data_IF_791387738648
#
_entry.id   IF_791387738648
#
_cell.length_a   1.000
_cell.length_b   1.000
_cell.length_c   1.000
_cell.angle_alpha   90.00
_cell.angle_beta   90.00
_cell.angle_gamma   90.00
#
_symmetry.space_group_name_H-M   'P 1'
#
loop_
_entity.id
_entity.type
_entity.pdbx_description
1 polymer ?
#
# COMPACT_ATOMS: atom_id res chain seq x y z
N UNK A 1 -0.69 -45.83 45.57
CA UNK A 1 -1.80 -45.32 46.18
C UNK A 1 -2.70 -44.07 45.49
N UNK A 2 -3.30 -45.12 44.39
CA UNK A 2 -4.55 -44.36 43.49
C UNK A 2 -3.94 -43.54 42.48
N UNK A 3 -4.02 -43.87 41.21
CA UNK A 3 -4.57 -43.84 39.54
C UNK A 3 -6.32 -43.43 40.23
N UNK A 4 -7.09 -43.02 39.31
CA UNK A 4 -7.15 -42.79 38.13
C UNK A 4 -7.71 -41.66 37.37
N UNK A 5 -7.96 -42.32 35.90
CA UNK A 5 -8.58 -42.54 34.94
C UNK A 5 -9.14 -40.92 34.58
N UNK A 6 -9.12 -40.32 33.45
CA UNK A 6 -10.16 -40.29 32.32
C UNK A 6 -8.94 -40.08 30.57
N UNK A 7 -9.32 -41.53 30.09
CA UNK A 7 -8.71 -41.43 28.64
C UNK A 7 -10.25 -42.46 28.14
N UNK A 8 -11.18 -41.93 27.56
CA UNK A 8 -12.09 -43.04 26.79
C UNK A 8 -13.02 -41.89 26.52
N UNK A 9 -12.75 -41.85 24.80
CA UNK A 9 -13.85 -41.64 24.21
C UNK A 9 -13.49 -41.32 22.57
N UNK A 10 -12.45 -41.65 21.90
CA UNK A 10 -13.06 -41.29 20.60
C UNK A 10 -12.23 -42.83 19.89
N UNK A 11 -13.17 -43.83 19.56
CA UNK A 11 -13.00 -45.23 18.71
C UNK A 11 -14.15 -45.41 18.88
N UNK A 12 -15.27 -45.35 17.78
CA UNK A 12 -15.63 -46.46 17.34
C UNK A 12 -16.55 -45.51 16.07
N UNK A 13 -16.33 -45.61 15.05
CA UNK A 13 -17.55 -45.77 14.04
C UNK A 13 -16.29 -45.79 11.98
N UNK A 14 -15.92 -46.72 12.49
CA UNK A 14 -15.18 -47.45 11.03
C UNK A 14 -15.89 -48.61 10.56
N UNK A 15 -17.09 -48.48 10.04
CA UNK A 15 -17.60 -50.04 9.32
C UNK A 15 -18.33 -49.48 8.54
N UNK A 16 -18.82 -49.98 7.02
CA UNK A 16 -19.66 -50.09 5.75
C UNK A 16 -20.10 -48.85 5.96
N UNK A 17 -20.48 -48.76 4.14
CA UNK A 17 -20.85 -49.22 3.06
C UNK A 17 -20.47 -48.25 1.93
N UNK A 18 -19.47 -48.96 0.63
CA UNK A 18 -19.36 -48.17 -0.14
C UNK A 18 -19.84 -48.25 -1.08
N UNK A 19 -20.54 -47.11 -1.67
CA UNK A 19 -21.97 -47.00 -2.47
C UNK A 19 -21.17 -45.95 -3.16
N UNK A 20 -20.67 -46.80 -4.44
CA UNK A 20 -20.40 -46.08 -5.86
C UNK A 20 -21.73 -45.41 -6.09
N UNK A 21 -22.21 -43.73 -6.00
CA UNK A 21 -23.25 -43.06 -6.84
C UNK A 21 -22.19 -42.40 -7.80
N UNK A 22 -22.85 -42.87 -8.60
CA UNK A 22 -22.05 -42.03 -10.26
C UNK A 22 -23.00 -40.73 -10.48
N UNK A 23 -22.61 -39.42 -10.18
CA UNK A 23 -23.38 -38.52 -10.34
C UNK A 23 -23.32 -37.82 -11.60
N UNK A 24 -24.15 -37.36 -12.73
CA UNK A 24 -24.01 -36.83 -14.01
C UNK A 24 -23.69 -35.39 -14.04
N UNK A 25 -22.89 -34.83 -15.27
CA UNK A 25 -22.12 -33.34 -14.82
C UNK A 25 -23.07 -32.40 -14.53
N UNK A 26 -24.30 -32.42 -14.58
CA UNK A 26 -25.44 -31.76 -14.25
C UNK A 26 -25.75 -31.31 -12.47
N UNK A 27 -25.78 -32.80 -12.29
CA UNK A 27 -25.58 -32.37 -10.69
C UNK A 27 -24.72 -31.58 -9.94
N UNK A 28 -23.93 -31.73 -10.53
CA UNK A 28 -22.62 -30.93 -9.63
C UNK A 28 -22.63 -29.54 -9.64
N UNK A 29 -23.43 -29.27 -10.71
CA UNK A 29 -23.77 -27.46 -10.86
C UNK A 29 -24.77 -27.14 -10.36
N UNK A 30 -25.81 -28.05 -9.93
CA UNK A 30 -26.88 -27.89 -8.89
C UNK A 30 -26.14 -27.66 -6.91
N UNK A 31 -25.27 -28.45 -7.25
CA UNK A 31 -24.83 -28.81 -5.58
C UNK A 31 -23.95 -27.27 -5.46
N UNK A 32 -23.04 -27.28 -6.44
CA UNK A 32 -22.54 -25.78 -6.20
C UNK A 32 -23.19 -24.82 -6.51
N UNK A 33 -24.15 -24.28 -6.51
CA UNK A 33 -25.14 -23.28 -6.70
C UNK A 33 -25.96 -23.36 -5.35
N UNK A 34 -26.20 -24.01 -4.63
CA UNK A 34 -26.82 -24.55 -3.49
C UNK A 34 -25.58 -24.31 -2.11
N UNK A 35 -24.67 -24.52 -2.85
CA UNK A 35 -23.49 -23.94 -1.38
C UNK A 35 -22.95 -22.64 -1.44
N UNK A 36 -23.04 -21.95 -2.82
CA UNK A 36 -23.03 -20.46 -2.82
C UNK A 36 -23.68 -19.63 -2.26
N UNK A 37 -25.15 -20.62 -1.97
CA UNK A 37 -26.39 -19.36 -1.87
C UNK A 37 -26.58 -19.80 0.16
N UNK A 38 -25.72 -20.67 0.60
CA UNK A 38 -26.04 -20.73 2.38
C UNK A 38 -24.81 -19.76 3.11
N UNK A 39 -23.71 -19.33 1.76
CA UNK A 39 -22.46 -18.25 2.44
C UNK A 39 -22.81 -17.10 2.63
N UNK A 40 -23.94 -16.68 2.10
CA UNK A 40 -24.32 -15.45 2.21
C UNK A 40 -25.64 -14.46 3.08
N UNK A 41 -25.10 -15.21 4.79
CA UNK A 41 -25.26 -14.25 5.22
C UNK A 41 -25.32 -14.34 7.09
N UNK A 42 -23.62 -13.84 7.11
CA UNK A 42 -23.44 -13.80 8.13
C UNK A 42 -22.63 -11.96 7.73
N UNK A 43 -23.59 -11.21 7.70
CA UNK A 43 -22.86 -9.97 7.85
C UNK A 43 -22.90 -9.95 9.34
N UNK A 44 -21.41 -10.00 9.97
CA UNK A 44 -21.26 -9.81 10.96
C UNK A 44 -20.99 -8.15 10.65
N UNK A 45 -21.96 -7.27 11.16
CA UNK A 45 -22.06 -5.88 11.17
C UNK A 45 -20.77 -5.81 12.19
N UNK A 46 -19.42 -5.59 11.76
CA UNK A 46 -18.53 -5.03 12.31
C UNK A 46 -18.94 -3.26 12.30
N UNK A 47 -19.17 -2.96 13.57
CA UNK A 47 -19.01 -1.36 14.01
C UNK A 47 -18.07 -0.96 13.74
N UNK A 48 -17.42 -0.49 12.49
CA UNK A 48 -16.36 0.28 12.11
C UNK A 48 -16.27 1.27 13.37
N UNK A 49 -15.73 1.60 14.36
CA UNK A 49 -15.01 2.69 15.10
C UNK A 49 -14.29 3.39 14.50
N UNK A 50 -15.08 4.81 14.33
CA UNK A 50 -14.14 5.71 13.49
C UNK A 50 -13.16 6.09 14.63
N UNK A 51 -11.83 6.44 13.87
CA UNK A 51 -11.47 6.87 14.76
C UNK A 51 -10.88 7.71 15.68
N UNK A 52 -10.28 7.77 16.61
CA UNK A 52 -9.99 8.64 17.95
C UNK A 52 -9.80 9.80 17.14
N UNK A 53 -10.07 11.21 18.02
CA UNK A 53 -9.82 12.22 17.62
C UNK A 53 -10.97 13.43 17.25
N UNK A 54 -10.13 14.82 16.81
CA UNK A 54 -11.05 15.82 16.01
C UNK A 54 -11.77 14.70 15.09
N UNK A 55 -12.90 15.10 14.16
CA UNK A 55 -14.06 14.49 13.56
C UNK A 55 -13.63 15.14 12.04
N UNK A 56 -12.92 16.16 12.01
CA UNK A 56 -12.50 17.17 11.03
C UNK A 56 -10.93 16.58 10.30
N UNK A 57 -10.92 17.19 9.61
CA UNK A 57 -9.35 17.18 8.38
C UNK A 57 -8.79 18.75 9.10
N UNK A 58 -7.76 18.83 9.39
CA UNK A 58 -6.91 20.66 9.40
C UNK A 58 -6.73 20.69 7.95
N UNK A 59 -7.59 20.43 7.32
CA UNK A 59 -7.16 20.50 5.65
C UNK A 59 -8.34 21.59 4.96
N UNK A 60 -7.97 22.41 3.96
CA UNK A 60 -9.12 22.96 3.28
C UNK A 60 -9.18 22.45 1.75
N UNK A 61 -10.61 22.26 0.97
CA UNK A 61 -9.75 21.91 -0.57
C UNK A 61 -10.03 23.21 -1.43
N UNK A 62 -9.06 23.37 -1.72
CA UNK A 62 -8.73 24.52 -2.64
C UNK A 62 -9.08 24.03 -4.01
N UNK A 63 -8.68 22.93 -4.87
CA UNK A 63 -9.34 22.53 -6.17
C UNK A 63 -9.79 20.86 -6.00
N UNK A 64 -10.07 21.23 -7.75
CA UNK A 64 -10.46 19.98 -8.25
C UNK A 64 -10.53 19.87 -9.91
N UNK A 65 -9.57 18.53 -9.82
CA UNK A 65 -9.41 18.69 -10.80
C UNK A 65 -10.06 17.09 -11.56
N UNK A 66 -10.57 17.57 -13.11
CA UNK A 66 -11.26 16.20 -13.73
C UNK A 66 -10.03 14.98 -13.83
N UNK A 67 -10.40 13.87 -13.54
CA UNK A 67 -9.23 12.86 -14.21
C UNK A 67 -10.07 11.78 -15.50
N UNK A 68 -9.41 11.35 -15.91
CA UNK A 68 -9.59 10.53 -16.83
C UNK A 68 -10.40 9.48 -16.89
N UNK A 69 -10.96 8.60 -17.46
CA UNK A 69 -11.43 7.30 -17.65
C UNK A 69 -12.88 7.40 -17.02
N UNK A 70 -12.78 5.78 -16.24
CA UNK A 70 -14.34 5.55 -15.19
C UNK A 70 -14.29 5.57 -13.86
N UNK A 71 -15.17 5.67 -13.05
CA UNK A 71 -14.94 5.76 -11.37
C UNK A 71 -14.94 4.55 -10.81
N UNK A 72 -13.55 3.92 -11.46
CA UNK A 72 -12.76 2.89 -10.81
C UNK A 72 -11.50 3.12 -9.96
N UNK A 73 -11.57 1.72 -8.89
CA UNK A 73 -10.03 2.25 -8.33
C UNK A 73 -8.79 2.75 -8.85
N UNK A 74 -8.37 4.07 -7.93
CA UNK A 74 -6.98 4.38 -8.29
C UNK A 74 -6.12 3.60 -7.17
N UNK A 75 -4.79 3.80 -7.17
CA UNK A 75 -3.87 3.08 -5.81
C UNK A 75 -2.78 4.03 -6.33
N UNK A 76 -1.61 3.67 -5.49
CA UNK A 76 -0.61 4.57 -5.72
C UNK A 76 -0.76 5.79 -6.55
N UNK A 77 -0.25 7.08 -6.11
CA UNK A 77 0.44 8.09 -6.96
C UNK A 77 1.86 8.50 -6.01
N UNK A 78 2.54 9.05 -7.37
CA UNK A 78 4.12 9.93 -7.13
C UNK A 78 3.74 11.07 -7.45
N UNK A 79 4.56 12.37 -6.95
CA UNK A 79 4.58 13.20 -7.42
C UNK A 79 6.07 14.44 -7.64
N UNK A 80 6.16 14.66 -9.04
CA UNK A 80 7.15 15.49 -9.26
C UNK A 80 6.74 16.99 -8.88
N UNK A 81 7.55 16.68 -6.97
CA UNK A 81 6.85 18.46 -7.07
C UNK A 81 7.66 19.57 -7.98
N UNK A 82 8.76 19.50 -8.00
CA UNK A 82 9.63 20.91 -8.79
C UNK A 82 9.09 20.51 -10.32
N UNK A 83 8.74 19.30 -10.82
CA UNK A 83 8.10 19.92 -11.94
C UNK A 83 6.46 20.14 -12.05
N UNK A 84 6.19 19.89 -10.76
CA UNK A 84 4.57 19.79 -10.78
C UNK A 84 3.54 18.64 -11.48
N UNK A 85 4.45 17.55 -10.96
CA UNK A 85 3.90 16.66 -12.18
C UNK A 85 3.44 15.50 -11.28
N UNK A 86 2.17 15.31 -11.03
CA UNK A 86 1.48 14.12 -10.26
C UNK A 86 1.03 12.70 -11.39
N UNK A 87 1.45 11.93 -10.86
CA UNK A 87 1.53 10.45 -11.41
C UNK A 87 0.56 9.36 -10.92
N UNK A 88 -0.61 9.42 -11.47
CA UNK A 88 -1.48 8.42 -10.76
C UNK A 88 -1.67 6.74 -11.10
N UNK A 89 -2.01 5.69 -10.40
CA UNK A 89 -2.39 4.37 -10.53
C UNK A 89 -3.74 4.80 -11.28
N UNK A 90 -4.25 4.63 -11.93
CA UNK A 90 -5.79 4.31 -12.48
C UNK A 90 -5.81 2.89 -12.38
N UNK A 91 -5.73 1.63 -11.53
CA UNK A 91 -5.49 0.10 -11.39
C UNK A 91 -6.71 0.13 -12.03
N UNK A 92 -7.97 -0.07 -11.64
CA UNK A 92 -9.42 -0.31 -12.46
C UNK A 92 -9.51 0.01 -13.62
N UNK A 93 -8.71 0.73 -14.27
CA UNK A 93 -8.53 1.08 -15.66
C UNK A 93 -7.33 0.70 -16.42
N UNK A 94 -6.31 0.37 -15.75
CA UNK A 94 -5.21 -0.17 -16.45
C UNK A 94 -4.63 0.68 -16.83
N UNK A 95 -4.70 1.94 -16.40
CA UNK A 95 -3.94 3.08 -16.88
C UNK A 95 -3.31 4.22 -15.72
N UNK A 96 -2.11 4.91 -16.46
CA UNK A 96 -1.14 5.70 -15.60
C UNK A 96 -1.72 7.13 -15.91
N UNK A 97 -2.58 7.79 -15.26
CA UNK A 97 -2.74 9.27 -15.37
C UNK A 97 -1.74 10.39 -14.71
N UNK A 98 -1.23 11.33 -15.75
CA UNK A 98 -0.78 12.58 -15.66
C UNK A 98 -0.92 13.79 -15.46
N UNK A 99 -0.67 14.23 -14.73
CA UNK A 99 -1.63 15.36 -13.51
C UNK A 99 -0.52 16.84 -13.92
N UNK A 100 -0.49 17.68 -14.37
CA UNK A 100 -0.32 19.27 -13.93
C UNK A 100 -0.95 19.48 -12.53
N UNK A 101 -0.49 19.61 -11.87
CA UNK A 101 -1.16 19.97 -10.63
C UNK A 101 -0.76 21.61 -10.79
N UNK A 102 -0.45 22.17 -11.01
CA UNK A 102 -0.40 24.12 -10.99
C UNK A 102 -1.28 24.56 -12.36
N UNK A 103 -1.13 23.30 -13.10
CA UNK A 103 -2.72 24.62 -14.74
C UNK A 103 -3.65 23.87 -14.07
N UNK A 104 -4.22 22.05 -12.82
CA UNK A 104 -5.50 21.58 -12.78
C UNK A 104 -5.71 20.51 -14.04
N UNK A 105 -4.66 20.32 -14.55
CA UNK A 105 -4.96 19.45 -16.08
C UNK A 105 -4.28 18.17 -16.06
N UNK A 106 -5.16 17.17 -16.76
CA UNK A 106 -4.98 15.76 -17.13
C UNK A 106 -3.84 16.42 -18.39
N UNK A 107 -2.34 15.92 -18.41
CA UNK A 107 -1.49 16.14 -19.32
C UNK A 107 -1.64 14.56 -20.33
N UNK A 108 -2.02 14.02 -19.81
CA UNK A 108 -1.68 12.91 -20.47
C UNK A 108 -2.63 11.35 -19.54
N UNK A 109 -2.87 10.19 -20.60
CA UNK A 109 -3.23 8.90 -20.22
C UNK A 109 -2.69 7.93 -20.43
N UNK A 110 -1.94 6.89 -19.97
CA UNK A 110 -1.14 5.99 -20.54
C UNK A 110 -1.60 4.82 -20.39
N UNK A 111 -1.93 4.29 -21.23
CA UNK A 111 -2.71 2.70 -21.50
C UNK A 111 -1.70 1.41 -21.36
N UNK A 112 -2.44 0.35 -20.90
CA UNK A 112 -1.42 -1.03 -20.99
C UNK A 112 -0.83 -0.77 -20.07
N UNK A 113 -1.02 -0.89 -19.02
CA UNK A 113 -0.42 -0.89 -17.52
C UNK A 113 -1.37 -1.88 -17.04
N UNK A 114 -1.18 -3.31 -17.23
CA UNK A 114 -2.53 -3.92 -16.59
C UNK A 114 -2.82 -4.15 -14.90
N UNK A 115 -3.94 -3.56 -14.52
CA UNK A 115 -3.85 -3.37 -12.94
C UNK A 115 -2.56 -2.79 -12.08
N UNK A 116 -2.75 -1.80 -12.82
CA UNK A 116 -1.39 -0.88 -12.09
C UNK A 116 -1.53 -0.50 -10.97
N UNK A 117 -0.34 -0.96 -9.85
CA UNK A 117 -0.44 -0.31 -8.42
C UNK A 117 0.35 0.85 -8.05
N UNK A 118 1.63 0.18 -7.84
CA UNK A 118 3.11 0.92 -7.76
C UNK A 118 3.28 2.15 -8.15
N UNK A 119 3.67 3.39 -8.21
CA UNK A 119 3.97 4.44 -8.98
C UNK A 119 5.06 4.91 -8.02
N UNK A 120 6.63 5.28 -8.73
CA UNK A 120 7.08 6.29 -8.42
C UNK A 120 8.14 6.49 -9.23
N UNK A 121 8.12 7.89 -8.95
CA UNK A 121 8.88 9.37 -9.60
C UNK A 121 10.18 9.42 -9.32
N UNK A 122 11.43 9.37 -10.33
CA UNK A 122 13.00 9.67 -10.55
C UNK A 122 13.48 10.97 -10.53
N UNK A 123 12.96 12.27 -10.38
CA UNK A 123 13.03 13.33 -11.10
C UNK A 123 14.75 13.72 -11.83
N UNK A 124 15.60 13.00 -10.92
CA UNK A 124 17.06 13.20 -11.22
C UNK A 124 17.47 12.36 -12.41
N UNK A 125 16.52 11.58 -12.60
CA UNK A 125 16.41 10.52 -13.67
C UNK A 125 15.51 10.82 -14.98
N UNK A 126 14.51 11.77 -14.57
CA UNK A 126 13.44 11.93 -15.70
C UNK A 126 12.69 10.94 -15.83
N UNK A 127 12.44 9.73 -15.00
CA UNK A 127 11.71 8.33 -14.92
C UNK A 127 10.32 8.33 -14.11
N UNK A 128 9.51 7.71 -14.56
CA UNK A 128 8.86 7.30 -14.18
C UNK A 128 8.39 5.70 -13.64
N UNK A 129 8.31 5.08 -12.62
CA UNK A 129 8.38 3.56 -12.64
C UNK A 129 6.81 3.36 -12.01
N UNK A 130 6.28 2.36 -12.80
CA UNK A 130 4.92 1.47 -12.35
C UNK A 130 4.99 0.14 -12.52
N UNK A 131 4.29 -0.02 -11.37
CA UNK A 131 4.29 -1.77 -11.46
C UNK A 131 2.85 -2.62 -12.19
N UNK A 132 3.12 -2.82 -13.69
CA UNK A 132 1.55 -3.47 -14.16
C UNK A 132 1.63 -4.91 -13.62
N UNK A 133 0.59 -4.74 -12.27
CA UNK A 133 0.64 -6.27 -11.29
C UNK A 133 -0.47 -7.12 -11.64
N UNK A 134 -0.94 -6.91 -12.86
CA UNK A 134 -1.70 -7.83 -13.68
C UNK A 134 -0.98 -8.73 -14.88
N UNK A 135 0.09 -8.20 -15.00
CA UNK A 135 1.23 -8.77 -15.96
C UNK A 135 2.68 -9.41 -14.88
N UNK A 136 2.62 -8.62 -13.86
CA UNK A 136 4.15 -9.19 -12.75
C UNK A 136 5.46 -8.24 -13.43
N UNK A 137 5.44 -7.04 -14.37
CA UNK A 137 6.18 -6.12 -14.61
C UNK A 137 6.34 -4.97 -13.90
N UNK A 138 7.08 -4.08 -13.96
CA UNK A 138 7.48 -2.75 -13.45
C UNK A 138 8.11 -2.26 -15.14
N UNK A 139 7.61 -1.45 -15.27
CA UNK A 139 7.44 -0.56 -16.62
C UNK A 139 8.11 0.95 -16.32
N UNK A 140 8.91 1.05 -16.70
CA UNK A 140 9.69 2.51 -16.97
C UNK A 140 9.73 3.75 -17.96
N UNK A 141 8.95 4.34 -17.87
CA UNK A 141 8.22 5.79 -18.67
C UNK A 141 9.58 6.84 -18.52
N UNK A 142 9.02 7.19 -19.74
CA UNK A 142 9.94 8.81 -19.61
C UNK A 142 9.23 9.63 -18.94
N UNK A 143 9.58 10.48 -18.16
CA UNK A 143 8.41 11.83 -17.33
C UNK A 143 8.11 12.50 -18.40
N UNK A 144 9.14 13.01 -19.39
CA UNK A 144 8.29 14.17 -20.29
C UNK A 144 7.97 13.98 -21.48
N UNK A 145 8.26 12.68 -22.52
CA UNK A 145 7.48 12.15 -23.48
C UNK A 145 5.99 11.66 -23.20
N UNK A 146 6.07 10.96 -21.94
CA UNK A 146 5.55 9.36 -21.67
C UNK A 146 5.90 8.21 -22.17
N UNK A 147 6.50 8.24 -22.91
CA UNK A 147 7.38 7.13 -23.69
C UNK A 147 7.70 5.80 -23.05
N UNK A 148 7.03 5.09 -22.84
CA UNK A 148 7.99 3.54 -22.62
C UNK A 148 9.32 3.49 -23.13
N UNK A 149 10.35 3.13 -21.65
CA UNK A 149 11.69 3.22 -21.95
C UNK A 149 11.65 1.58 -22.34
N UNK A 150 11.15 0.66 -20.87
CA UNK A 150 11.40 -0.94 -21.09
C UNK A 150 10.62 -1.62 -20.19
N UNK A 151 10.28 -2.34 -20.23
CA UNK A 151 9.34 -3.58 -18.98
C UNK A 151 10.34 -4.59 -18.37
N UNK A 152 10.33 -5.06 -17.58
CA UNK A 152 11.36 -5.65 -16.35
C UNK A 152 10.40 -7.17 -15.60
N UNK A 153 10.78 -7.92 -16.01
CA UNK A 153 9.52 -8.97 -15.01
C UNK A 153 9.56 -8.99 -13.96
N UNK A 154 9.09 -8.86 -12.97
CA UNK A 154 9.03 -9.17 -11.76
C UNK A 154 8.70 -10.56 -10.99
N UNK A 155 8.38 -11.27 -9.89
CA UNK A 155 7.90 -12.12 -9.50
C UNK A 155 6.08 -11.83 -9.18
N UNK A 156 5.47 -12.59 -8.38
CA UNK A 156 3.74 -12.46 -8.59
C UNK A 156 3.09 -11.72 -7.76
N UNK A 157 2.73 -10.55 -8.17
CA UNK A 157 1.60 -9.31 -7.39
C UNK A 157 2.90 -8.50 -7.51
N UNK A 158 3.31 -7.55 -8.47
CA UNK A 158 4.35 -6.25 -7.55
C UNK A 158 3.41 -5.49 -7.43
N UNK A 159 3.70 -4.60 -6.17
CA UNK A 159 2.75 -3.28 -5.64
C UNK A 159 3.90 -2.09 -5.38
N UNK A 160 4.49 -2.15 -4.21
CA UNK A 160 4.80 -0.95 -3.72
C UNK A 160 6.28 -0.71 -4.60
N UNK A 161 7.32 0.37 -4.44
CA UNK A 161 8.33 0.58 -4.83
C UNK A 161 8.97 1.44 -4.31
N UNK A 162 10.36 1.41 -4.36
CA UNK A 162 11.33 1.93 -3.87
C UNK A 162 12.71 2.31 -4.74
N UNK A 163 13.25 3.42 -4.66
CA UNK A 163 14.63 3.69 -5.25
C UNK A 163 15.96 3.87 -4.48
N UNK A 164 17.13 2.79 -4.89
CA UNK A 164 18.12 2.86 -4.08
C UNK A 164 18.73 4.04 -5.20
N UNK A 165 19.71 4.95 -5.03
CA UNK A 165 20.23 6.32 -5.66
C UNK A 165 21.75 6.16 -5.70
N UNK A 166 22.08 5.11 -4.86
CA UNK A 166 23.79 5.00 -4.89
C UNK A 166 23.64 3.64 -5.84
N UNK A 167 23.08 2.86 -5.85
CA UNK A 167 23.10 1.65 -6.55
C UNK A 167 22.26 1.82 -8.06
N UNK A 168 21.61 2.72 -8.01
CA UNK A 168 20.43 2.99 -9.40
C UNK A 168 19.99 1.72 -9.69
N UNK A 169 19.08 1.07 -8.33
CA UNK A 169 18.16 0.44 -8.95
C UNK A 169 17.04 0.40 -8.30
N UNK A 170 15.88 0.51 -8.72
CA UNK A 170 14.25 0.06 -8.05
C UNK A 170 14.08 -1.41 -7.88
N UNK A 171 13.71 -1.11 -6.64
CA UNK A 171 12.91 -2.35 -5.65
C UNK A 171 11.26 -2.11 -5.64
N UNK A 172 10.55 -3.60 -5.76
CA UNK A 172 9.24 -3.23 -5.86
C UNK A 172 9.05 -4.79 -5.34
N UNK A 173 8.16 -4.14 -4.47
CA UNK A 173 7.66 -5.84 -3.64
C UNK A 173 6.71 -6.65 -4.30
N UNK A 174 6.72 -7.87 -4.07
CA UNK A 174 6.12 -9.16 -4.91
C UNK A 174 4.98 -9.44 -3.72
N UNK A 175 4.16 -9.06 -3.64
CA UNK A 175 3.22 -9.03 -2.29
C UNK A 175 2.69 -10.83 -1.89
N UNK A 176 2.12 -11.32 -3.05
CA UNK A 176 1.90 -12.29 -2.83
C UNK A 176 2.75 -13.68 -2.99
N UNK A 177 3.78 -13.32 -3.43
CA UNK A 177 5.02 -14.22 -3.83
C UNK A 177 6.12 -13.70 -2.70
N UNK A 178 5.73 -12.66 -1.42
CA UNK A 178 6.80 -12.36 -0.09
C UNK A 178 8.66 -12.42 -0.62
N UNK A 179 8.40 -11.56 -1.68
CA UNK A 179 9.73 -11.63 -2.30
C UNK A 179 10.02 -9.84 -2.81
N UNK A 180 11.22 -9.65 -2.77
CA UNK A 180 11.46 -8.32 -3.44
C UNK A 180 11.84 -8.76 -5.00
N UNK A 181 11.55 -7.85 -5.90
CA UNK A 181 12.52 -8.05 -7.54
C UNK A 181 13.37 -6.65 -7.55
N UNK A 182 14.70 -6.56 -7.76
CA UNK A 182 15.64 -5.60 -7.83
C UNK A 182 16.13 -5.52 -9.36
N UNK A 183 15.82 -4.26 -9.92
CA UNK A 183 15.91 -4.34 -11.26
C UNK A 183 17.02 -2.93 -11.53
N UNK A 184 17.68 -2.69 -12.11
CA UNK A 184 18.63 -1.71 -12.83
C UNK A 184 17.56 -0.51 -13.46
N UNK A 185 17.95 0.55 -12.83
CA UNK A 185 16.85 1.77 -13.04
C UNK A 185 16.72 2.40 -14.69
N UNK A 186 18.27 1.71 -15.22
CA UNK A 186 18.64 2.11 -16.76
C UNK A 186 18.43 1.51 -17.71
N UNK A 187 18.40 0.02 -17.34
CA UNK A 187 18.53 -1.16 -18.28
C UNK A 187 17.25 -1.72 -18.02
N UNK A 188 16.39 -2.18 -16.94
CA UNK A 188 15.66 -3.16 -16.88
C UNK A 188 16.08 -3.97 -16.91
N UNK A 189 17.11 -4.80 -16.49
CA UNK A 189 17.67 -5.97 -15.86
C UNK A 189 17.60 -6.63 -14.30
N UNK A 190 17.04 -7.22 -14.61
CA UNK A 190 16.71 -7.78 -12.82
C UNK A 190 18.07 -8.35 -12.73
N UNK A 191 18.55 -7.76 -11.33
CA UNK A 191 19.72 -8.19 -10.71
C UNK A 191 19.76 -9.11 -9.34
N UNK A 192 18.05 -8.89 -8.93
CA UNK A 192 17.71 -10.06 -7.93
C UNK A 192 16.72 -10.11 -7.63
N UNK A 193 16.32 -11.21 -7.23
CA UNK A 193 15.14 -11.61 -6.16
C UNK A 193 15.03 -11.99 -4.51
N UNK A 194 14.67 -10.93 -3.70
CA UNK A 194 15.18 -11.64 -2.50
C UNK A 194 13.79 -11.87 -1.35
N UNK A 195 14.40 -13.16 -0.79
CA UNK A 195 12.83 -13.78 -0.17
C UNK A 195 12.60 -12.84 0.98
N UNK A 196 11.83 -12.74 1.22
CA UNK A 196 11.24 -11.84 2.66
C UNK A 196 10.38 -12.73 3.49
N UNK A 197 10.09 -14.46 3.43
CA UNK A 197 9.85 -15.48 3.79
C UNK A 197 8.28 -15.18 4.54
N UNK A 198 6.87 -14.44 3.78
CA UNK A 198 6.14 -13.73 3.90
C UNK A 198 5.54 -13.11 3.08
N UNK A 199 4.10 -12.99 3.12
CA UNK A 199 3.56 -11.82 2.07
C UNK A 199 4.11 -10.26 2.93
N UNK A 200 4.50 -9.34 2.06
CA UNK A 200 4.81 -8.16 1.96
C UNK A 200 3.92 -6.89 1.52
N UNK A 201 4.03 -5.72 2.08
CA UNK A 201 3.85 -4.68 2.08
C UNK A 201 4.84 -3.88 1.32
N UNK A 202 4.77 -2.43 1.55
CA UNK A 202 5.77 -1.41 0.94
C UNK A 202 6.96 -1.53 1.47
N UNK A 203 7.78 -0.81 0.40
CA UNK A 203 9.28 -0.58 0.71
C UNK A 203 10.02 0.71 0.93
N UNK A 204 10.95 0.68 1.42
CA UNK A 204 11.72 2.11 1.74
C UNK A 204 12.66 2.07 1.82
N UNK A 205 13.80 2.66 0.91
CA UNK A 205 15.38 3.10 0.83
C UNK A 205 15.46 3.76 2.55
N UNK A 206 16.08 3.38 3.27
CA UNK A 206 16.68 4.66 4.51
C UNK A 206 18.21 4.84 3.96
N UNK A 207 18.38 6.04 3.67
CA UNK A 207 19.91 6.11 2.81
C UNK A 207 20.67 6.79 4.59
N UNK A 208 20.27 7.02 5.46
CA UNK A 208 21.26 6.87 6.62
C UNK A 208 21.95 5.53 6.78
N UNK A 209 20.92 4.27 7.38
CA UNK A 209 21.34 3.11 7.09
C UNK A 209 21.81 2.37 6.11
N UNK A 210 21.44 3.10 4.76
CA UNK A 210 21.91 2.44 3.55
C UNK A 210 21.47 1.06 3.84
N UNK A 211 20.28 0.77 3.32
CA UNK A 211 19.25 -0.36 3.76
C UNK A 211 17.80 -0.34 2.84
N UNK A 212 17.66 -1.28 2.66
CA UNK A 212 16.06 -1.36 2.35
C UNK A 212 14.88 -1.68 3.32
N UNK A 213 13.77 -1.33 3.78
CA UNK A 213 13.09 -1.68 5.34
C UNK A 213 11.87 -1.71 4.03
N UNK A 214 11.43 -3.49 4.60
CA UNK A 214 9.97 -4.16 3.72
C UNK A 214 9.33 -4.43 5.25
N UNK A 215 8.56 -3.76 4.80
CA UNK A 215 7.04 -4.64 5.54
C UNK A 215 6.86 -6.01 5.30
N UNK A 216 6.52 -6.34 6.04
CA UNK A 216 6.61 -8.16 6.16
C UNK A 216 4.89 -8.42 6.27
N UNK A 217 4.02 -8.05 6.22
CA UNK A 217 2.61 -9.05 6.49
C UNK A 217 2.66 -9.92 7.12
N UNK A 218 3.01 -11.04 6.69
CA UNK A 218 3.12 -12.27 6.64
C UNK A 218 3.58 -12.77 7.93
N UNK A 219 4.07 -11.72 8.85
CA UNK A 219 5.39 -12.21 9.70
C UNK A 219 5.45 -10.97 11.19
N UNK A 220 4.26 -10.25 10.35
CA UNK A 220 4.16 -9.11 11.64
C UNK A 220 5.67 -8.78 12.10
N UNK A 221 6.28 -7.93 11.05
CA UNK A 221 7.79 -7.40 11.16
C UNK A 221 8.27 -6.84 9.96
N UNK A 222 9.41 -5.87 10.37
CA UNK A 222 9.91 -4.88 9.48
C UNK A 222 10.86 -5.42 8.82
N UNK A 223 11.56 -6.01 7.51
CA UNK A 223 12.82 -6.98 7.35
C UNK A 223 13.95 -5.62 6.47
N UNK A 224 15.00 -5.36 7.31
CA UNK A 224 16.16 -4.70 6.59
C UNK A 224 16.86 -5.06 5.60
N UNK A 225 17.49 -4.93 4.53
CA UNK A 225 17.46 -5.49 3.33
C UNK A 225 19.19 -4.94 3.03
N UNK A 226 20.02 -5.60 3.17
CA UNK A 226 21.29 -5.29 2.38
C UNK A 226 21.65 -5.37 0.71
N UNK A 227 21.34 -3.52 0.22
CA UNK A 227 21.00 -3.59 -0.98
C UNK A 227 22.01 -4.15 -2.00
N UNK A 228 23.56 -4.60 -1.49
CA UNK A 228 24.48 -4.89 -1.72
C UNK A 228 24.77 -6.55 -2.43
N UNK A 229 24.51 -6.97 -1.08
CA UNK A 229 24.35 -8.89 -1.09
C UNK A 229 23.14 -8.97 -1.14
N UNK A 230 22.14 -8.45 -1.30
CA UNK A 230 20.27 -8.78 -1.73
C UNK A 230 19.93 -9.40 -0.45
N UNK A 231 20.54 -9.75 0.62
CA UNK A 231 19.83 -10.64 1.96
C UNK A 231 19.41 -9.89 2.67
N UNK A 232 18.47 -10.47 3.90
CA UNK A 232 17.89 -10.03 4.85
C UNK A 232 18.96 -9.90 5.99
N UNK A 233 19.52 -8.74 6.54
CA UNK A 233 20.41 -8.55 7.48
C UNK A 233 19.77 -8.57 9.16
N UNK A 234 18.16 -7.92 9.28
CA UNK A 234 17.92 -7.88 10.29
C UNK A 234 16.65 -7.68 10.40
N UNK A 235 15.92 -8.15 11.65
CA UNK A 235 14.43 -8.39 11.83
C UNK A 235 13.74 -7.54 12.69
N UNK A 236 12.85 -6.49 12.48
CA UNK A 236 11.99 -5.62 13.65
C UNK A 236 10.74 -5.97 13.94
N UNK A 237 10.43 -6.74 14.88
CA UNK A 237 8.90 -7.42 15.31
C UNK A 237 7.97 -5.82 15.36
N UNK A 238 6.73 -5.80 15.29
CA UNK A 238 5.73 -4.52 15.11
C UNK A 238 4.87 -4.69 16.12
N UNK A 239 5.12 -5.44 17.65
CA UNK A 239 3.91 -5.84 17.80
C UNK A 239 2.92 -4.79 18.10
N UNK A 240 1.62 -4.98 17.80
CA UNK A 240 0.41 -4.43 18.10
C UNK A 240 0.12 -4.20 17.09
N UNK A 241 1.30 -4.18 15.54
CA UNK A 241 0.76 -4.00 14.02
C UNK A 241 0.44 -5.59 13.58
N UNK A 242 -0.85 -5.61 13.53
CA UNK A 242 -1.41 -7.03 12.45
C UNK A 242 -1.27 -6.53 11.18
N UNK A 243 -0.70 -7.44 10.17
CA UNK A 243 -0.63 -6.86 8.88
C UNK A 243 0.52 -5.77 8.52
N UNK A 244 1.65 -5.51 9.03
CA UNK A 244 2.10 -4.09 8.73
C UNK A 244 2.18 -4.35 7.42
N UNK A 245 2.01 -3.27 6.41
CA UNK A 245 1.75 -2.82 4.93
C UNK A 245 2.44 -1.45 4.56
N UNK A 246 1.80 -0.41 4.94
CA UNK A 246 2.23 1.05 4.36
C UNK A 246 3.16 1.65 5.22
N UNK A 247 4.35 1.93 4.50
CA UNK A 247 5.22 3.24 5.17
C UNK A 247 5.75 4.09 5.05
N UNK A 248 5.86 5.39 5.98
CA UNK A 248 6.67 6.64 5.69
C UNK A 248 7.72 6.53 6.70
N UNK A 249 8.70 7.18 6.12
CA UNK A 249 10.54 7.19 7.01
C UNK A 249 10.66 8.41 7.15
N UNK A 250 10.91 9.13 8.58
CA UNK A 250 11.21 10.22 9.29
C UNK A 250 12.83 9.96 9.30
N UNK A 251 13.38 10.41 8.05
CA UNK A 251 15.37 9.91 8.26
C UNK A 251 15.96 10.88 9.11
N UNK A 252 15.00 11.85 9.84
CA UNK A 252 16.15 13.11 10.70
C UNK A 252 15.87 12.32 11.99
N UNK A 253 14.57 11.84 12.68
CA UNK A 253 14.48 10.72 13.61
C UNK A 253 15.01 9.66 13.71
N UNK A 254 14.84 9.31 12.83
CA UNK A 254 14.94 7.80 12.43
C UNK A 254 13.78 7.14 12.83
N UNK A 255 12.93 7.44 12.58
CA UNK A 255 11.63 6.79 12.98
C UNK A 255 10.52 6.30 11.62
N UNK A 256 10.40 5.06 11.63
CA UNK A 256 9.36 4.59 10.03
C UNK A 256 8.20 4.79 11.22
N UNK A 257 6.85 5.36 9.94
CA UNK A 257 5.14 5.14 10.48
C UNK A 257 4.96 3.92 9.95
N UNK A 258 4.06 2.74 10.39
CA UNK A 258 4.06 2.01 9.69
C UNK A 258 2.14 1.84 9.47
N UNK A 259 1.61 1.56 8.78
CA UNK A 259 -0.10 1.24 8.37
C UNK A 259 0.14 -0.60 9.22
N UNK A 260 -1.20 -0.60 9.29
CA UNK A 260 -1.64 -1.96 10.03
C UNK A 260 -2.83 -2.35 9.57
N UNK A 261 -2.80 -3.16 8.48
CA UNK A 261 -4.06 -3.20 7.29
C UNK A 261 -5.12 -3.78 8.80
N UNK A 262 -4.85 -5.02 8.98
CA UNK A 262 -5.73 -5.95 9.68
C UNK A 262 -6.36 -5.74 10.90
N UNK A 263 -5.71 -4.53 11.61
CA UNK A 263 -6.58 -3.92 13.01
C UNK A 263 -5.98 -2.31 12.92
N UNK A 264 -6.21 -1.67 11.66
CA UNK A 264 -6.54 -0.86 11.85
C UNK A 264 -5.41 0.51 13.07
N UNK A 265 -4.71 0.14 12.77
CA UNK A 265 -3.73 0.70 13.24
C UNK A 265 -2.33 1.69 12.95
N UNK A 266 -1.88 2.54 13.17
CA UNK A 266 -0.69 3.04 12.97
C UNK A 266 0.06 3.19 14.41
N UNK A 267 1.35 2.19 13.90
CA UNK A 267 2.37 1.78 14.72
C UNK A 267 3.31 3.35 14.14
N UNK A 268 4.52 3.19 15.69
CA UNK A 268 5.77 4.18 15.11
C UNK A 268 6.56 3.14 15.57
N UNK A 269 7.84 3.12 15.15
CA UNK A 269 8.93 1.91 15.48
C UNK A 269 10.31 3.01 15.26
N UNK A 270 10.77 3.36 16.54
CA UNK A 270 12.18 4.05 16.63
C UNK A 270 13.14 3.10 15.82
N UNK A 271 14.09 3.29 15.01
CA UNK A 271 14.88 2.67 14.72
C UNK A 271 16.30 1.94 14.78
N UNK A 272 16.36 3.40 15.56
CA UNK A 272 17.83 3.28 16.28
C UNK A 272 17.86 2.49 17.78
N UNK A 273 16.43 2.05 18.16
CA UNK A 273 16.45 1.59 19.49
C UNK A 273 15.69 -0.10 18.90
N UNK A 274 15.28 0.12 17.87
CA UNK A 274 14.53 -1.16 17.26
C UNK A 274 13.25 -1.78 18.05
N UNK A 275 12.54 -0.70 18.31
CA UNK A 275 11.11 -0.91 18.78
C UNK A 275 10.01 -0.08 18.91
N UNK A 276 9.16 -0.60 18.86
CA UNK A 276 7.67 0.12 18.77
C UNK A 276 7.72 1.01 20.10
N UNK A 277 7.03 2.46 19.53
CA UNK A 277 7.40 3.76 20.54
C UNK A 277 5.89 4.07 20.77
N UNK A 278 4.95 4.12 19.78
CA UNK A 278 3.37 4.77 19.98
C UNK A 278 2.65 3.67 19.02
N UNK A 279 1.14 3.69 19.39
CA UNK A 279 0.08 3.18 18.57
C UNK A 279 -0.82 4.12 18.53
N UNK A 280 -1.54 4.57 17.59
CA UNK A 280 -2.45 4.93 16.61
C UNK A 280 -3.77 4.41 16.40
N UNK A 281 -4.76 4.59 16.71
CA UNK A 281 -6.26 4.17 15.31
C UNK A 281 -6.48 4.87 14.47
N UNK A 282 -6.47 4.87 13.44
CA UNK A 282 -6.84 4.68 12.08
C UNK A 282 -7.63 4.24 11.16
N UNK A 283 -8.16 4.65 9.93
CA UNK A 283 -9.45 4.18 9.02
C UNK A 283 -9.36 2.59 8.89
N UNK A 284 -10.23 2.22 8.96
CA UNK A 284 -9.56 0.73 8.35
C UNK A 284 -8.92 0.58 7.38
N UNK A 285 -8.16 -0.71 7.54
CA UNK A 285 -7.21 -0.80 5.84
C UNK A 285 -6.41 0.27 5.66
N UNK A 286 -5.34 0.84 6.74
CA UNK A 286 -4.24 2.16 6.50
C UNK A 286 -3.87 1.33 5.49
N UNK A 287 -3.79 2.23 4.11
CA UNK A 287 -2.30 1.51 3.06
C UNK A 287 -1.65 2.85 2.37
N UNK A 288 -1.95 4.14 2.07
CA UNK A 288 -0.75 4.82 1.26
C UNK A 288 -0.51 6.50 3.22
N UNK A 289 0.42 6.14 3.28
CA UNK A 289 1.51 6.85 4.16
C UNK A 289 2.17 8.30 3.58
N UNK A 290 1.93 9.40 3.99
CA UNK A 290 2.73 10.33 3.65
C UNK A 290 3.23 11.59 4.87
N UNK A 291 4.87 11.20 4.50
CA UNK A 291 5.17 12.25 5.61
C UNK A 291 5.75 13.63 5.64
N UNK A 292 5.51 14.53 5.89
CA UNK A 292 5.69 15.69 6.11
C UNK A 292 6.55 16.26 6.86
N UNK A 293 8.13 15.77 6.13
CA UNK A 293 9.06 16.48 7.14
C UNK A 293 9.65 18.03 7.62
N UNK A 294 9.05 18.83 6.98
CA UNK A 294 8.89 20.11 7.22
C UNK A 294 7.61 20.66 8.89
N UNK A 295 6.74 20.09 8.43
CA UNK A 295 5.60 19.96 9.46
C UNK A 295 5.83 19.38 10.37
N UNK A 296 6.45 17.92 10.59
CA UNK A 296 6.71 17.17 11.19
C UNK A 296 5.41 16.47 11.55
N UNK A 297 4.56 15.91 10.22
CA UNK A 297 3.59 16.01 10.19
C UNK A 297 3.09 14.29 9.36
N UNK A 298 2.21 13.25 10.26
CA UNK A 298 2.05 11.98 9.11
C UNK A 298 0.52 12.03 8.78
N UNK A 299 0.57 11.90 7.55
CA UNK A 299 -0.62 11.41 6.39
C UNK A 299 -1.15 9.90 6.88
N UNK A 300 -2.30 9.42 7.28
CA UNK A 300 -2.75 8.39 7.23
C UNK A 300 -3.91 8.13 6.04
N UNK A 301 -3.51 7.52 4.75
CA UNK A 301 -4.92 6.85 3.61
C UNK A 301 -5.69 6.21 4.11
N UNK A 302 -6.58 5.50 4.10
CA UNK A 302 -7.07 4.16 4.75
C UNK A 302 -8.25 3.86 3.45
N UNK A 303 -8.38 2.33 3.01
CA UNK A 303 -9.36 1.46 1.83
C UNK A 303 -10.38 2.27 2.64
N UNK A 304 -11.09 2.32 4.20
CA UNK A 304 -12.25 2.80 4.28
C UNK A 304 -12.70 4.34 3.87
N UNK A 305 -11.49 4.44 3.20
CA UNK A 305 -12.17 6.29 2.29
C UNK A 305 -11.80 7.35 3.84
N UNK A 306 -11.11 6.85 4.64
CA UNK A 306 -10.77 7.63 6.18
C UNK A 306 -9.37 8.21 5.90
N UNK A 307 -9.27 9.38 6.06
CA UNK A 307 -7.86 9.87 6.35
C UNK A 307 -7.95 10.41 7.53
N UNK A 308 -6.64 10.14 8.33
CA UNK A 308 -6.47 10.41 9.92
C UNK A 308 -4.82 11.00 9.69
N UNK A 309 -4.51 12.54 10.24
CA UNK A 309 -3.53 13.41 10.33
C UNK A 309 -3.34 13.29 11.84
N UNK A 310 -1.62 13.37 11.91
CA UNK A 310 -0.81 13.35 13.47
C UNK A 310 0.39 14.18 13.29
N UNK A 311 0.16 14.82 14.87
CA UNK A 311 1.68 15.51 14.30
C UNK A 311 2.61 14.80 15.34
N UNK A 312 3.77 15.11 14.96
CA UNK A 312 5.11 14.21 15.26
C UNK A 312 5.40 14.88 15.81
N UNK A 313 6.51 14.34 17.67
CA UNK A 313 7.47 14.49 18.14
C UNK A 313 8.56 13.41 18.70
N UNK A 314 9.42 13.59 18.02
CA UNK A 314 10.44 11.96 18.32
C UNK A 314 9.85 10.83 17.92
N UNK A 315 8.99 10.28 17.10
CA UNK A 315 7.83 9.42 16.97
C UNK A 315 6.62 9.30 17.85
N UNK A 316 6.44 9.84 18.90
CA UNK A 316 5.07 10.54 19.17
C UNK A 316 4.11 10.98 18.65
N UNK A 317 2.98 10.43 18.58
CA UNK A 317 1.88 11.21 17.41
C UNK A 317 0.73 11.30 18.32
N UNK A 318 0.51 12.69 18.08
CA UNK A 318 -0.73 13.88 18.60
C UNK A 318 -1.55 13.74 17.00
N UNK A 319 -2.65 13.49 17.28
CA UNK A 319 -3.77 13.61 16.43
C UNK A 319 -4.16 14.98 16.57
N UNK A 320 -4.61 15.19 15.14
CA UNK A 320 -4.86 16.60 14.83
C UNK A 320 -5.99 16.50 13.88
N UNK A 321 -6.68 15.35 13.26
CA UNK A 321 -7.70 14.85 13.49
C UNK A 321 -7.83 13.36 12.52
N UNK A 322 -9.76 13.19 11.76
CA UNK A 322 -9.63 12.26 11.33
C UNK A 322 -10.67 12.08 10.43
N UNK A 323 -10.84 11.90 9.14
CA UNK A 323 -12.74 12.11 8.43
C UNK A 323 -13.07 10.94 7.66
N UNK A 324 -14.09 10.72 7.39
CA UNK A 324 -14.17 9.98 6.35
C UNK A 324 -13.85 10.70 5.23
N UNK A 325 -13.13 10.75 4.27
CA UNK A 325 -13.11 12.07 3.13
C UNK A 325 -13.93 11.72 1.39
N UNK A 326 -14.06 11.00 1.31
CA UNK A 326 -14.34 9.90 0.06
C UNK A 326 -14.27 8.07 0.33
N UNK A 327 -15.36 7.90 -0.48
CA UNK A 327 -15.16 6.40 -0.87
C UNK A 327 -13.98 6.20 -1.71
N UNK A 328 -13.35 4.88 -1.60
CA UNK A 328 -11.86 4.65 -2.21
C UNK A 328 -10.94 6.25 -2.27
N UNK A 329 -11.11 6.50 -1.31
CA UNK A 329 -9.93 7.84 -0.97
C UNK A 329 -8.59 6.94 -0.11
N UNK A 330 -7.93 6.30 -0.28
CA UNK A 330 -6.62 5.57 -0.04
C UNK A 330 -5.81 5.85 -0.23
N UNK A 331 -5.50 6.48 -1.38
CA UNK A 331 -4.21 6.86 -1.78
C UNK A 331 -3.82 8.54 -1.87
N UNK A 332 -2.92 8.98 -1.70
CA UNK A 332 -2.37 10.44 -1.77
C UNK A 332 -1.60 10.51 -2.05
N UNK A 333 -0.93 11.84 -2.31
CA UNK A 333 0.70 12.70 -2.73
C UNK A 333 0.61 13.84 -1.97
N UNK A 334 1.98 13.87 -1.19
CA UNK A 334 2.05 15.33 -0.73
C UNK A 334 3.02 15.98 -1.56
N UNK A 335 2.82 17.32 -1.68
CA UNK A 335 4.04 18.33 -2.01
C UNK A 335 4.66 18.89 -0.84
N UNK A 336 6.06 18.51 -0.48
CA UNK A 336 6.95 18.97 0.71
C UNK A 336 7.05 20.56 0.90
N UNK A 337 7.01 20.94 -0.54
CA UNK A 337 7.32 22.33 -0.43
C UNK A 337 5.95 23.71 -0.28
N UNK A 338 5.08 23.29 -0.26
CA UNK A 338 3.63 23.59 -0.09
C UNK A 338 2.83 23.44 0.58
N UNK A 339 3.08 22.06 1.20
CA UNK A 339 2.20 21.67 1.73
C UNK A 339 0.70 21.08 1.31
N UNK A 340 0.53 21.20 0.18
CA UNK A 340 -0.26 20.49 -0.37
C UNK A 340 -0.41 19.08 -0.32
N UNK A 341 -1.65 18.78 -0.21
CA UNK A 341 -2.04 17.22 -0.34
C UNK A 341 -2.95 16.58 -1.80
N UNK A 342 -3.07 16.03 -2.41
CA UNK A 342 -3.42 15.57 -3.39
C UNK A 342 -4.27 14.09 -3.51
N UNK A 343 -5.69 14.08 -3.66
CA UNK A 343 -6.48 12.49 -3.31
C UNK A 343 -6.99 12.46 -4.61
N UNK A 344 -6.65 11.46 -5.60
CA UNK A 344 -7.67 10.83 -6.33
C UNK A 344 -8.56 10.46 -5.58
N UNK A 345 -9.93 10.45 -6.48
CA UNK A 345 -10.79 10.19 -5.91
C UNK A 345 -12.42 9.69 -6.53
N UNK A 346 -12.21 7.97 -6.82
CA UNK A 346 -12.71 7.43 -7.96
C UNK A 346 -14.27 7.76 -8.58
N UNK A 347 -15.01 8.47 -7.55
CA UNK A 347 -16.26 8.98 -7.54
C UNK A 347 -16.63 10.59 -7.11
N UNK A 348 -16.42 11.52 -7.83
CA UNK A 348 -16.57 12.62 -7.40
C UNK A 348 -18.27 13.23 -7.59
N UNK A 349 -18.61 14.35 -7.30
CA UNK A 349 -19.70 14.91 -7.10
C UNK A 349 -20.48 14.40 -8.22
N UNK A 350 -20.27 14.62 -9.86
CA UNK A 350 -20.95 14.07 -10.99
C UNK A 350 -21.00 12.25 -11.05
N UNK A 351 -20.23 11.83 -10.58
CA UNK A 351 -19.91 10.58 -10.47
C UNK A 351 -18.61 9.87 -11.61
N UNK A 352 -17.67 11.10 -11.93
CA UNK A 352 -16.68 10.85 -12.90
C UNK A 352 -15.42 11.12 -11.43
N UNK A 353 -14.19 10.47 -12.07
CA UNK A 353 -13.03 10.73 -11.17
C UNK A 353 -12.43 11.74 -10.79
N UNK A 354 -11.80 12.38 -9.85
CA UNK A 354 -11.24 13.77 -9.44
C UNK A 354 -10.01 13.50 -8.96
N UNK A 355 -9.11 14.78 -8.88
CA UNK A 355 -8.58 14.91 -8.05
C UNK A 355 -8.58 16.02 -7.38
N UNK A 356 -8.81 16.29 -5.42
CA UNK A 356 -8.98 17.04 -4.92
C UNK A 356 -7.44 17.37 -4.25
N UNK A 357 -7.23 18.52 -4.28
CA UNK A 357 -6.32 19.44 -3.60
C UNK A 357 -6.95 20.00 -2.36
N UNK A 358 -5.78 19.99 -1.22
CA UNK A 358 -6.01 20.56 -0.47
C UNK A 358 -4.91 21.35 0.21
N UNK A 359 -4.88 22.63 1.25
CA UNK A 359 -3.94 22.84 1.65
C UNK A 359 -4.66 22.71 3.14
N UNK A 360 -3.12 23.04 4.04
CA UNK A 360 -3.10 23.04 5.26
C UNK A 360 -4.51 24.28 5.83
N UNK A 361 -5.66 23.63 6.56
CA UNK A 361 -6.30 24.78 6.84
C UNK A 361 -5.82 25.66 8.32
N UNK A 362 -5.69 27.43 8.39
CA UNK A 362 -5.27 27.80 8.96
C UNK A 362 -5.50 28.35 10.35
#
# INVERSE_FOLDING_TARGET
MFLPVVAAAVTAFQSSVATTVTFDSEDVVVLRRVFAMLTAAVAVGGCTSAPPGPRTLPLQRVSVTELTGGPVRFDYTALDAVAGRLFIAHMGASQLIDVDVHAHEVVRTLPNLADVHGVLVVPDKHRVYATATGSNQLVAIDEESGTEVFRAPTDTYPDGLAYDPIRRTVWTTNESAGTETVIDAETGAVRATVPLGGEVGNVVYDSFLDQMVVAVQGRGDLAFVDPVKFTVTERIPTPGCDSPHGQALDLADQVMFVGCEANATLVTVDLANRTVIDHQQVGDTPDVLAYDADANRIYVAAESGWVSIFDHDHGHLTARGSAHLADGAHTMALDPTTHHSFFPIPNGANGSPVLWEFEPAT
#
